data_IF_743665299438
#
_entry.id   IF_743665299438
#
_cell.length_a   1.000
_cell.length_b   1.000
_cell.length_c   1.000
_cell.angle_alpha   90.00
_cell.angle_beta   90.00
_cell.angle_gamma   90.00
#
_symmetry.space_group_name_H-M   'P 1'
#
loop_
_entity.id
_entity.type
_entity.pdbx_description
1 polymer ?
#
# COMPACT_ATOMS: atom_id res chain seq x y z
N UNK A 1 0.94 -8.41 16.23
CA UNK A 1 1.68 -9.20 15.20
C UNK A 1 1.61 -8.86 13.73
N UNK A 2 2.74 -8.93 13.09
CA UNK A 2 2.94 -8.14 11.50
C UNK A 2 2.61 -10.07 11.05
N UNK A 3 2.12 -10.06 9.78
CA UNK A 3 1.82 -11.66 9.22
C UNK A 3 1.75 -11.29 7.72
N UNK A 4 1.88 -11.89 6.59
CA UNK A 4 1.06 -12.09 5.27
C UNK A 4 -0.31 -12.51 5.51
N UNK A 5 -0.36 -11.45 5.05
CA UNK A 5 -2.22 -12.09 4.54
C UNK A 5 -2.45 -13.27 3.91
N UNK A 6 -3.81 -13.68 4.43
CA UNK A 6 -4.21 -15.47 3.85
C UNK A 6 -5.69 -15.31 3.20
N UNK A 7 -6.36 -15.51 2.46
CA UNK A 7 -7.02 -15.55 1.66
C UNK A 7 -8.47 -15.49 2.57
N UNK A 8 -8.80 -16.18 3.60
CA UNK A 8 -10.07 -16.19 4.53
C UNK A 8 -9.58 -14.62 5.81
N UNK A 9 -9.01 -13.53 5.50
CA UNK A 9 -8.78 -12.70 6.03
C UNK A 9 -9.37 -11.25 5.38
N UNK A 10 -9.97 -11.64 3.66
CA UNK A 10 -10.26 -10.86 2.95
C UNK A 10 -11.53 -9.97 3.52
N UNK A 11 -12.37 -10.82 3.68
CA UNK A 11 -13.39 -10.14 4.11
C UNK A 11 -13.09 -9.06 5.49
N UNK A 12 -12.38 -9.33 6.21
CA UNK A 12 -12.22 -7.98 7.05
C UNK A 12 -11.04 -7.40 6.82
N UNK A 13 -10.40 -7.39 5.53
CA UNK A 13 -9.46 -6.28 4.71
C UNK A 13 -10.63 -5.41 4.11
N UNK A 14 -11.64 -6.06 3.72
CA UNK A 14 -12.92 -5.19 2.69
C UNK A 14 -13.53 -4.13 3.69
N UNK A 15 -13.65 -4.74 5.24
CA UNK A 15 -14.57 -4.29 6.00
C UNK A 15 -13.66 -2.66 6.59
N UNK A 16 -12.24 -3.15 6.64
CA UNK A 16 -11.57 -2.08 6.92
C UNK A 16 -11.50 -0.88 5.85
N UNK A 17 -11.70 -1.38 4.52
CA UNK A 17 -11.25 -0.48 3.31
C UNK A 17 -12.46 0.24 2.96
N UNK A 18 -14.24 -0.72 3.33
CA UNK A 18 -15.06 0.44 2.82
C UNK A 18 -15.63 1.50 3.50
N UNK A 19 -15.40 1.93 4.65
CA UNK A 19 -15.13 3.18 5.12
C UNK A 19 -14.26 4.30 4.46
N UNK A 20 -13.05 3.90 3.98
CA UNK A 20 -12.26 4.86 2.73
C UNK A 20 -13.19 5.08 2.10
N UNK A 21 -14.01 4.23 1.07
CA UNK A 21 -14.40 4.58 -0.30
C UNK A 21 -15.63 5.56 0.12
N UNK A 22 -16.20 5.27 0.90
CA UNK A 22 -18.09 5.68 1.26
C UNK A 22 -17.79 7.24 1.94
N UNK A 23 -16.59 7.78 2.53
CA UNK A 23 -16.76 8.84 3.68
C UNK A 23 -15.51 9.56 3.06
N UNK A 24 -14.52 9.10 2.25
CA UNK A 24 -13.32 9.58 2.43
C UNK A 24 -12.86 9.63 0.97
N UNK A 25 -11.74 10.91 0.61
CA UNK A 25 -11.44 11.53 -0.77
C UNK A 25 -9.99 10.32 -0.29
N UNK A 26 -9.47 9.36 0.65
CA UNK A 26 -8.20 8.87 0.60
C UNK A 26 -8.43 7.68 -0.62
N UNK A 27 -9.11 7.63 -1.04
CA UNK A 27 -9.86 6.77 -2.18
C UNK A 27 -10.39 7.00 -2.97
N UNK A 28 -10.37 6.45 -4.85
CA UNK A 28 -11.00 7.59 -5.55
C UNK A 28 -12.12 6.11 -6.03
N UNK A 29 -12.34 4.86 -5.51
CA UNK A 29 -13.71 4.46 -5.90
C UNK A 29 -14.74 4.82 -5.14
N UNK A 30 -15.42 4.59 -6.02
CA UNK A 30 -17.20 5.19 -5.91
C UNK A 30 -17.71 4.47 -4.90
N UNK A 31 -17.60 2.97 -5.39
CA UNK A 31 -18.63 2.02 -4.51
C UNK A 31 -17.52 0.84 -4.17
N UNK A 32 -18.03 0.65 -2.83
CA UNK A 32 -16.96 -0.68 -2.20
C UNK A 32 -17.93 -1.95 -3.11
N UNK A 33 -16.42 -2.69 -3.61
CA UNK A 33 -16.44 -3.96 -4.43
C UNK A 33 -17.13 -4.93 -3.73
N UNK A 34 -17.43 -5.58 -4.66
CA UNK A 34 -18.23 -6.99 -3.72
C UNK A 34 -17.30 -7.49 -2.79
N UNK A 35 -17.42 -8.93 -2.03
CA UNK A 35 -16.11 -9.68 -1.74
C UNK A 35 -15.59 -10.87 -2.49
N UNK A 36 -16.50 -11.08 -4.13
CA UNK A 36 -15.36 -11.95 -5.25
C UNK A 36 -15.01 -10.57 -5.40
N UNK A 37 -15.21 -9.49 -5.82
CA UNK A 37 -14.04 -8.57 -6.65
C UNK A 37 -12.90 -7.97 -5.93
N UNK A 38 -13.01 -7.86 -4.70
CA UNK A 38 -12.23 -7.95 -3.85
C UNK A 38 -11.10 -8.78 -3.55
N UNK A 39 -11.53 -10.34 -3.42
CA UNK A 39 -10.88 -11.30 -3.74
C UNK A 39 -10.04 -11.69 -5.00
N UNK A 40 -10.61 -11.04 -6.21
CA UNK A 40 -9.98 -11.65 -6.95
C UNK A 40 -9.28 -10.32 -6.93
N UNK A 41 -8.87 -9.39 -6.62
CA UNK A 41 -7.63 -8.31 -6.73
C UNK A 41 -6.71 -8.33 -5.75
N UNK A 42 -7.42 -9.22 -4.57
CA UNK A 42 -6.09 -9.81 -3.26
C UNK A 42 -5.06 -10.98 -3.83
N UNK A 43 -6.00 -12.13 -4.43
CA UNK A 43 -5.70 -13.15 -5.46
C UNK A 43 -4.28 -12.82 -6.03
N UNK A 44 -4.93 -11.60 -7.34
CA UNK A 44 -3.71 -10.88 -8.66
C UNK A 44 -2.42 -10.43 -8.11
N UNK A 45 -3.00 -9.55 -6.48
CA UNK A 45 -1.52 -8.46 -5.98
C UNK A 45 -0.76 -9.43 -5.31
N UNK A 46 -1.32 -10.68 -4.42
CA UNK A 46 -0.57 -11.36 -3.48
C UNK A 46 -0.29 -12.37 -4.28
N UNK A 47 -0.16 -12.72 -5.81
CA UNK A 47 0.44 -13.60 -7.31
C UNK A 47 2.07 -13.06 -6.95
N UNK A 48 2.23 -11.38 -7.15
CA UNK A 48 3.45 -11.21 -7.51
C UNK A 48 4.08 -10.47 -6.18
N UNK A 49 2.99 -9.75 -5.15
CA UNK A 49 3.46 -8.48 -4.47
C UNK A 49 3.13 -9.47 -2.71
N UNK A 50 3.53 -8.73 -1.90
CA UNK A 50 3.48 -9.08 -0.66
C UNK A 50 1.96 -7.78 -0.13
N UNK A 51 1.22 -9.20 0.38
CA UNK A 51 0.01 -8.17 1.59
C UNK A 51 0.14 -8.52 2.70
N UNK A 52 0.86 -7.68 3.70
CA UNK A 52 0.61 -8.04 4.63
C UNK A 52 -0.51 -7.62 6.40
N UNK A 53 -1.22 -8.31 7.20
CA UNK A 53 -1.41 -7.40 8.33
C UNK A 53 -0.85 -7.53 9.06
N UNK A 54 -1.54 -6.29 10.25
CA UNK A 54 -1.36 -6.07 11.52
C UNK A 54 -2.44 -6.89 12.50
N UNK A 55 -1.99 -7.56 13.25
CA UNK A 55 -3.13 -8.45 14.42
C UNK A 55 -2.62 -8.15 15.11
N UNK A 56 -3.41 -8.23 16.37
CA UNK A 56 -3.53 -7.66 17.88
C UNK A 56 -5.00 -9.03 18.92
N UNK A 57 -4.48 -9.45 20.00
CA UNK A 57 -5.70 -10.07 19.77
C UNK A 57 -6.24 -11.19 19.16
N UNK A 58 -6.25 -11.61 17.95
CA UNK A 58 -6.76 -12.20 17.32
C UNK A 58 -7.75 -11.35 15.69
N UNK A 59 -7.74 -9.83 16.01
CA UNK A 59 -8.20 -9.31 15.68
C UNK A 59 -7.33 -8.60 14.38
N UNK A 60 -7.77 -8.46 12.90
CA UNK A 60 -6.81 -7.53 11.97
C UNK A 60 -7.26 -6.27 12.32
N UNK A 61 -6.25 -5.26 12.95
CA UNK A 61 -6.51 -3.84 13.35
C UNK A 61 -5.92 -2.56 11.88
N UNK A 62 -5.44 -3.33 10.72
CA UNK A 62 -4.90 -2.97 9.31
C UNK A 62 -3.96 -4.05 8.36
N UNK A 63 -3.61 -3.49 7.09
CA UNK A 63 -3.21 -4.18 6.40
C UNK A 63 -2.12 -3.02 5.17
N UNK A 64 -1.24 -3.65 4.49
CA UNK A 64 -0.13 -2.53 3.75
C UNK A 64 0.00 -4.06 3.05
N UNK A 65 -0.09 -3.13 1.81
CA UNK A 65 0.66 -3.97 0.18
C UNK A 65 1.38 -3.70 -1.11
N UNK A 66 1.78 -3.97 -1.40
CA UNK A 66 2.50 -3.54 -2.74
C UNK A 66 1.80 -3.41 -3.80
N UNK A 67 1.71 -2.81 -4.89
CA UNK A 67 1.71 -3.83 -6.39
C UNK A 67 1.71 -2.46 -7.12
N UNK A 68 1.39 -3.29 -8.84
CA UNK A 68 2.55 -2.73 -9.84
C UNK A 68 2.18 -0.93 -9.73
N UNK A 69 3.37 -0.08 -9.98
CA UNK A 69 3.23 0.96 -10.08
C UNK A 69 3.33 1.50 -11.66
N UNK A 70 3.52 0.85 -12.33
CA UNK A 70 3.44 1.58 -13.72
C UNK A 70 3.23 -0.20 -14.61
N UNK A 71 2.43 -0.44 -16.36
CA UNK A 71 2.07 -1.16 -16.29
C UNK A 71 3.30 -1.80 -17.70
N UNK A 72 4.12 -1.18 -18.18
CA UNK A 72 5.19 -1.34 -18.83
C UNK A 72 6.52 -1.76 -18.61
N UNK A 73 7.66 -2.77 -18.95
CA UNK A 73 8.15 -3.51 -18.36
C UNK A 73 9.69 -2.53 -17.80
N UNK A 74 9.82 -1.80 -18.51
CA UNK A 74 10.96 -0.81 -18.06
C UNK A 74 10.54 -0.03 -16.60
N UNK A 75 9.37 -0.38 -15.88
CA UNK A 75 8.96 0.07 -14.88
C UNK A 75 8.86 -1.25 -13.54
N UNK A 76 9.28 -2.16 -13.81
CA UNK A 76 9.22 -3.37 -12.96
C UNK A 76 10.00 -3.71 -11.84
N UNK A 77 10.78 -2.35 -11.54
CA UNK A 77 11.75 -2.58 -10.55
C UNK A 77 11.01 -1.64 -9.57
N UNK A 78 9.84 -0.71 -9.74
CA UNK A 78 8.99 0.17 -9.42
C UNK A 78 7.78 -0.35 -8.48
N UNK A 79 7.55 -0.18 -7.00
CA UNK A 79 6.12 -0.75 -6.52
C UNK A 79 5.17 0.66 -6.07
N UNK A 80 4.02 0.26 -6.08
CA UNK A 80 3.15 1.46 -5.39
C UNK A 80 2.23 0.66 -4.02
N UNK A 81 2.33 1.18 -2.82
CA UNK A 81 2.35 1.14 -2.09
C UNK A 81 0.97 1.58 -1.61
N UNK A 82 0.09 0.86 -0.79
CA UNK A 82 -1.21 1.33 0.43
C UNK A 82 -0.91 0.64 1.45
N UNK A 83 -1.71 1.34 2.32
CA UNK A 83 -1.97 1.06 3.50
C UNK A 83 -3.08 1.66 4.36
N UNK A 84 -4.22 0.86 4.98
CA UNK A 84 -5.40 0.73 5.36
C UNK A 84 -5.60 0.59 6.64
N UNK A 85 -5.89 1.37 7.84
CA UNK A 85 -6.07 0.92 9.29
C UNK A 85 -7.58 1.66 9.58
N UNK A 86 -7.81 0.42 10.56
CA UNK A 86 -9.00 0.23 11.13
C UNK A 86 -9.15 1.80 11.96
N UNK A 87 -10.68 2.26 11.66
CA UNK A 87 -10.57 4.28 12.38
C UNK A 87 -10.17 3.61 13.78
N UNK A 88 -10.57 2.58 14.66
CA UNK A 88 -10.35 2.44 15.59
C UNK A 88 -9.13 2.30 15.96
N UNK A 89 -7.76 1.82 15.72
CA UNK A 89 -6.97 1.01 15.40
C UNK A 89 -5.63 2.68 15.48
N UNK A 90 -6.22 3.35 15.17
CA UNK A 90 -5.17 4.91 15.18
C UNK A 90 -4.10 4.96 16.03
N UNK A 91 -3.04 5.54 15.93
CA UNK A 91 -2.00 6.07 17.10
C UNK A 91 -1.60 5.45 17.81
N UNK A 92 -1.16 3.53 17.76
CA UNK A 92 -0.90 2.84 18.34
C UNK A 92 0.56 2.48 17.71
N UNK A 93 0.97 2.95 16.48
CA UNK A 93 2.38 2.98 15.87
C UNK A 93 2.42 1.90 14.63
N UNK A 94 1.36 1.18 14.52
CA UNK A 94 0.68 0.11 14.18
C UNK A 94 1.52 -0.02 12.42
N UNK A 95 0.58 0.93 11.83
CA UNK A 95 1.04 1.79 10.31
C UNK A 95 1.96 1.65 10.28
N UNK A 96 3.16 2.52 11.20
CA UNK A 96 4.14 2.39 11.03
C UNK A 96 5.38 1.23 10.91
N UNK A 97 5.11 0.34 11.77
CA UNK A 97 5.62 -0.94 11.88
C UNK A 97 5.13 -2.01 10.47
N UNK A 98 3.81 -1.80 10.16
CA UNK A 98 3.16 -2.73 8.85
C UNK A 98 3.76 -1.96 7.81
N UNK A 99 4.19 -0.51 7.72
CA UNK A 99 4.71 0.16 6.76
C UNK A 99 6.34 -0.56 6.40
N UNK A 100 7.07 -0.26 7.09
CA UNK A 100 8.55 -0.66 7.58
C UNK A 100 8.78 -1.95 7.00
N UNK A 101 8.09 -2.97 7.93
CA UNK A 101 8.33 -4.78 7.56
C UNK A 101 8.23 -4.66 6.06
N UNK A 102 6.69 -3.97 4.70
CA UNK A 102 6.68 -4.19 3.81
C UNK A 102 7.58 -3.36 2.96
N UNK A 103 8.56 -2.34 3.40
CA UNK A 103 9.15 -1.31 2.33
C UNK A 103 10.32 -2.71 2.50
N UNK A 104 10.61 -3.34 3.74
CA UNK A 104 12.02 -4.32 4.21
C UNK A 104 11.72 -5.04 2.98
N UNK A 105 10.85 -5.95 2.75
CA UNK A 105 10.52 -7.10 1.89
C UNK A 105 10.53 -6.47 0.71
N UNK A 106 9.77 -5.47 0.04
CA UNK A 106 10.00 -4.94 -1.45
C UNK A 106 11.74 -4.54 -2.06
N UNK A 107 12.55 -4.19 -0.82
CA UNK A 107 13.88 -4.17 -0.97
C UNK A 107 14.18 -5.27 -0.83
N UNK A 108 14.53 -6.25 -0.12
CA UNK A 108 14.98 -7.79 -0.46
C UNK A 108 14.65 -8.51 -1.97
N UNK A 109 13.10 -8.36 -1.78
CA UNK A 109 12.40 -8.73 -3.67
C UNK A 109 13.53 -8.06 -4.70
N UNK A 110 14.37 -6.67 -4.66
CA UNK A 110 14.68 -6.60 -5.37
C UNK A 110 14.38 -4.98 -6.37
N UNK A 111 13.31 -4.68 -5.92
CA UNK A 111 12.40 -3.03 -6.21
C UNK A 111 12.99 -1.98 -5.52
N UNK A 112 13.35 -0.88 -6.58
CA UNK A 112 13.84 0.22 -6.25
C UNK A 112 13.73 1.53 -5.78
N UNK A 113 12.55 1.55 -6.69
CA UNK A 113 11.22 3.03 -6.03
C UNK A 113 10.19 2.57 -5.66
N UNK A 114 9.76 2.86 -4.36
CA UNK A 114 8.53 2.91 -4.05
C UNK A 114 7.54 4.58 -4.09
N UNK A 115 6.62 3.94 -4.65
CA UNK A 115 5.30 4.93 -4.45
C UNK A 115 4.56 5.05 -3.27
N UNK A 116 3.98 6.12 -3.02
CA UNK A 116 3.14 6.71 -2.39
C UNK A 116 1.92 7.80 -3.10
N UNK A 117 0.64 7.18 -3.69
CA UNK A 117 0.04 7.99 -3.98
C UNK A 117 -0.78 8.82 -3.19
N UNK A 118 -1.61 9.72 -2.81
CA UNK A 118 -2.02 10.43 -1.79
C UNK A 118 -2.95 11.66 -2.11
N UNK A 119 -4.32 11.20 -2.03
CA UNK A 119 -5.04 12.38 -2.11
C UNK A 119 -4.30 13.78 -1.58
N UNK A 120 -4.56 15.08 -2.04
CA UNK A 120 -4.12 16.18 -1.22
C UNK A 120 -4.78 16.39 0.34
N UNK A 121 -5.83 16.35 0.66
CA UNK A 121 -6.26 16.82 1.73
C UNK A 121 -5.51 15.53 2.39
N UNK A 122 -5.46 14.40 2.48
CA UNK A 122 -4.62 13.55 3.02
C UNK A 122 -3.01 13.92 3.71
N UNK A 123 -3.78 14.70 4.63
CA UNK A 123 -2.23 15.66 5.43
C UNK A 123 -1.63 14.54 6.44
N UNK A 124 -2.41 13.53 6.66
CA UNK A 124 -1.73 12.69 7.61
C UNK A 124 -1.28 11.79 7.14
N UNK A 125 -1.72 11.09 5.48
CA UNK A 125 -0.53 10.72 5.07
C UNK A 125 0.53 10.98 4.43
N UNK A 126 0.62 12.26 3.92
CA UNK A 126 1.70 13.50 3.67
C UNK A 126 2.50 13.24 4.71
N UNK A 127 2.34 13.47 6.19
CA UNK A 127 3.35 13.93 6.90
C UNK A 127 3.86 12.01 7.39
N UNK A 128 3.14 11.44 7.50
CA UNK A 128 3.68 9.87 7.50
C UNK A 128 4.81 9.48 6.64
N UNK A 129 4.79 9.41 5.27
CA UNK A 129 5.17 9.02 4.55
C UNK A 129 6.49 9.92 4.25
N UNK A 130 6.10 11.96 4.46
CA UNK A 130 7.60 12.43 4.58
C UNK A 130 8.73 11.93 5.46
N UNK A 131 7.73 11.68 7.13
CA UNK A 131 8.64 11.02 8.05
C UNK A 131 9.40 10.07 7.83
N UNK A 132 9.01 9.11 6.49
CA UNK A 132 9.69 7.81 5.98
C UNK A 132 10.61 7.98 5.37
N UNK A 133 11.03 9.17 5.17
CA UNK A 133 12.42 9.58 3.70
C UNK A 133 11.67 9.73 2.41
N UNK A 134 9.92 9.43 2.37
CA UNK A 134 9.59 9.83 0.66
C UNK A 134 9.77 11.58 0.50
N UNK A 135 9.98 11.98 -0.46
CA UNK A 135 10.27 13.02 -1.00
C UNK A 135 8.79 12.83 -2.34
N UNK A 136 8.39 14.58 -2.37
CA UNK A 136 7.05 14.63 -3.55
C UNK A 136 8.09 14.60 -4.61
N UNK A 137 7.50 13.87 -5.69
CA UNK A 137 7.82 13.45 -7.26
C UNK A 137 7.29 14.63 -7.93
N UNK A 138 5.75 14.75 -7.95
CA UNK A 138 5.08 15.77 -8.35
C UNK A 138 3.56 15.50 -7.87
N UNK A 139 3.18 16.77 -8.30
CA UNK A 139 1.48 16.71 -8.16
C UNK A 139 0.83 16.80 -9.46
N UNK A 140 -0.51 16.34 -9.45
CA UNK A 140 -1.13 15.80 -10.74
C UNK A 140 -2.51 17.03 -9.64
N UNK A 141 -2.69 18.63 -10.08
CA UNK A 141 -3.73 19.30 -10.03
C UNK A 141 -4.84 18.50 -10.74
N UNK A 142 -6.47 18.35 -10.19
CA UNK A 142 -7.64 18.43 -10.16
C UNK A 142 -7.40 16.94 -10.71
N UNK A 143 -7.34 15.89 -10.77
CA UNK A 143 -7.20 15.23 -11.77
C UNK A 143 -7.73 13.81 -11.00
N UNK A 144 -8.40 13.89 -9.39
CA UNK A 144 -9.76 12.92 -9.03
C UNK A 144 -11.19 14.15 -8.69
N UNK A 145 -12.39 13.00 -9.18
CA UNK A 145 -13.25 14.07 -9.31
C UNK A 145 -14.05 13.22 -8.04
N UNK A 146 -14.45 13.76 -7.07
CA UNK A 146 -15.07 12.37 -5.59
C UNK A 146 -15.74 13.69 -5.20
N UNK A 147 -16.99 13.50 -4.16
CA UNK A 147 -18.13 13.98 -4.15
C UNK A 147 -17.92 15.16 -3.83
N UNK A 148 -17.98 15.52 -5.07
CA UNK A 148 -18.76 17.24 -5.63
C UNK A 148 -17.35 17.67 -6.02
N UNK A 149 -16.51 17.57 -5.98
CA UNK A 149 -15.02 18.33 -5.70
C UNK A 149 -13.63 17.63 -6.89
N UNK A 150 -12.92 18.30 -7.58
CA UNK A 150 -11.71 18.06 -7.85
C UNK A 150 -10.54 17.95 -6.91
N UNK A 151 -9.59 17.13 -6.76
CA UNK A 151 -8.83 16.52 -5.77
C UNK A 151 -7.10 16.60 -6.57
N UNK A 152 -6.38 17.41 -5.73
CA UNK A 152 -5.17 16.75 -6.44
C UNK A 152 -4.51 15.02 -6.06
N UNK A 153 -3.86 15.20 -6.32
CA UNK A 153 -2.83 13.65 -6.23
C UNK A 153 -1.52 14.06 -6.24
N UNK A 154 -0.90 13.95 -4.96
CA UNK A 154 0.83 13.63 -5.02
C UNK A 154 1.31 12.74 -4.94
N UNK A 155 2.30 12.27 -5.42
CA UNK A 155 3.03 11.54 -6.35
C UNK A 155 4.72 11.19 -5.26
N UNK A 156 4.54 10.59 -4.18
CA UNK A 156 5.74 10.78 -3.39
C UNK A 156 6.24 9.53 -3.59
N UNK A 157 7.98 9.54 -3.74
CA UNK A 157 8.69 8.27 -3.90
C UNK A 157 10.07 8.28 -2.96
N UNK A 158 10.12 6.95 -2.66
CA UNK A 158 11.32 6.38 -2.02
C UNK A 158 12.35 5.58 -2.85
N UNK A 159 13.98 6.29 -2.56
CA UNK A 159 14.28 4.77 -3.21
C UNK A 159 15.29 4.31 -2.11
N UNK A 160 14.86 2.70 -2.14
CA UNK A 160 15.57 2.02 -1.20
C UNK A 160 16.80 1.02 -1.32
N UNK A 161 16.78 1.04 -2.56
CA UNK A 161 18.56 0.52 -3.60
C UNK A 161 18.55 1.77 -4.22
N UNK A 162 20.18 1.82 -4.53
CA UNK A 162 21.55 2.62 -5.16
C UNK A 162 20.55 2.14 -6.64
N UNK A 163 20.63 3.32 -7.45
CA UNK A 163 20.96 3.64 -8.56
C UNK A 163 22.03 3.21 -9.74
N UNK A 164 22.24 1.86 -9.33
CA UNK A 164 22.87 0.79 -10.30
C UNK A 164 22.03 0.31 -11.47
N UNK A 165 22.64 -0.94 -11.89
CA UNK A 165 22.13 -2.19 -12.81
C UNK A 165 21.51 -2.23 -11.53
N UNK A 166 20.05 -2.97 -11.97
CA UNK A 166 19.19 -3.39 -11.12
C UNK A 166 19.34 -4.77 -10.89
N UNK A 167 19.73 -5.34 -11.77
CA UNK A 167 19.90 -6.51 -11.88
C UNK A 167 18.54 -7.60 -12.43
N UNK A 168 18.32 -8.53 -11.72
CA UNK A 168 16.89 -9.30 -12.40
C UNK A 168 15.62 -8.43 -11.68
N UNK A 169 15.00 -9.16 -12.46
CA UNK A 169 13.43 -8.95 -12.20
C UNK A 169 13.14 -9.06 -10.89
N UNK A 170 12.41 -8.10 -10.08
CA UNK A 170 11.66 -8.15 -8.63
C UNK A 170 10.99 -9.40 -8.57
N UNK A 171 11.36 -10.49 -7.66
CA UNK A 171 10.42 -11.72 -7.35
C UNK A 171 10.20 -12.14 -5.68
N UNK A 172 9.21 -12.98 -5.26
CA UNK A 172 8.99 -13.26 -4.66
C UNK A 172 10.08 -14.40 -4.07
N UNK A 173 11.17 -14.46 -3.22
CA UNK A 173 11.81 -15.73 -2.79
C UNK A 173 10.99 -16.77 -2.31
N UNK A 174 10.68 -17.93 -2.81
CA UNK A 174 10.49 -19.04 -2.74
C UNK A 174 11.06 -19.03 -1.23
N UNK A 175 10.20 -19.05 0.00
CA UNK A 175 11.08 -19.10 1.28
C UNK A 175 10.36 -18.52 2.38
N UNK A 176 9.34 -18.72 3.15
CA UNK A 176 8.00 -17.53 3.90
C UNK A 176 9.10 -16.54 4.69
N UNK A 177 9.10 -15.31 4.96
CA UNK A 177 9.39 -14.49 5.61
C UNK A 177 9.62 -15.01 7.15
N UNK A 178 10.79 -15.16 7.36
CA UNK A 178 11.40 -15.35 8.99
C UNK A 178 11.46 -14.36 9.58
N UNK A 179 9.81 -13.85 10.08
CA UNK A 179 10.01 -12.25 11.23
C UNK A 179 10.30 -13.47 12.32
N UNK A 180 11.47 -13.44 12.91
CA UNK A 180 12.25 -13.87 13.99
C UNK A 180 11.76 -12.53 14.82
#
# INVERSE_FOLDING_TARGET
MIRPAVRADVPRLLEIYAPYIEKTCITFEYTVPTLQEFTERFDRITSEFPWLVCEENGEILGYAYGDRAFARAAYQWDADLSIYLDRNARGHGLGGQLYDTLEQMLCEMGYHTLYAIITGENAASVHFHKKRGYQLEGTFHQTGWKFGAWHDVFWYAKRVRPATDPGDKPSKKEGGLNLE
#
